data_IF_474791660727
#
_entry.id   IF_474791660727
#
_cell.length_a   1.000
_cell.length_b   1.000
_cell.length_c   1.000
_cell.angle_alpha   90.00
_cell.angle_beta   90.00
_cell.angle_gamma   90.00
#
_symmetry.space_group_name_H-M   'P 1'
#
loop_
_entity.id
_entity.type
_entity.pdbx_description
1 polymer ?
#
# COMPACT_ATOMS: atom_id res chain seq x y z
N UNK A 1 -11.06 5.71 -19.42
CA UNK A 1 -10.82 4.07 -19.65
C UNK A 1 -9.68 3.14 -18.13
N UNK A 2 -9.85 2.35 -18.45
CA UNK A 2 -9.21 1.68 -17.90
C UNK A 2 -7.50 1.50 -17.92
N UNK A 3 -6.62 1.38 -17.38
CA UNK A 3 -5.69 1.04 -17.14
C UNK A 3 -5.14 -0.25 -17.77
N UNK A 4 -5.59 -1.10 -17.57
CA UNK A 4 -5.87 -2.85 -18.21
C UNK A 4 -7.03 -2.98 -18.92
N UNK A 5 -7.28 -3.19 -20.10
CA UNK A 5 -8.75 -3.48 -20.73
C UNK A 5 -8.90 -4.34 -21.20
N UNK A 6 -8.33 -5.42 -21.39
CA UNK A 6 -8.11 -7.08 -21.47
C UNK A 6 -6.84 -7.39 -21.03
N UNK A 7 -6.94 -8.91 -20.74
CA UNK A 7 -5.55 -9.61 -20.24
C UNK A 7 -4.53 -9.12 -21.06
N UNK A 8 -3.20 -8.94 -20.43
CA UNK A 8 -1.94 -7.97 -21.24
C UNK A 8 -2.47 -7.12 -22.77
N UNK A 9 -3.51 -6.67 -22.11
CA UNK A 9 -3.45 -5.34 -22.94
C UNK A 9 -4.01 -3.88 -22.29
N UNK A 10 -2.72 -2.98 -22.53
CA UNK A 10 -3.14 -1.85 -21.63
C UNK A 10 -3.44 -0.21 -22.63
N UNK A 11 -3.96 0.63 -22.32
CA UNK A 11 -3.53 2.20 -22.45
C UNK A 11 -2.65 2.91 -22.07
N UNK A 12 -1.84 3.11 -22.50
CA UNK A 12 -0.52 4.22 -22.91
C UNK A 12 -0.74 5.03 -22.33
N UNK A 13 -1.49 5.74 -22.47
CA UNK A 13 -2.21 7.18 -22.13
C UNK A 13 -1.99 7.33 -20.24
N UNK A 14 -3.27 6.41 -19.90
CA UNK A 14 -3.09 5.83 -18.28
C UNK A 14 -1.68 5.71 -18.05
N UNK A 15 -1.37 4.85 -18.40
CA UNK A 15 0.33 4.32 -17.79
C UNK A 15 1.06 5.28 -17.73
N UNK A 16 1.45 6.37 -19.18
CA UNK A 16 1.87 7.38 -19.00
C UNK A 16 1.69 8.39 -17.81
N UNK A 17 0.23 8.58 -16.89
CA UNK A 17 -0.33 8.76 -16.51
C UNK A 17 0.10 8.33 -15.05
N UNK A 18 0.76 7.72 -14.83
CA UNK A 18 1.29 6.68 -13.59
C UNK A 18 2.68 7.00 -13.70
N UNK A 19 3.25 7.21 -14.42
CA UNK A 19 4.70 7.51 -15.00
C UNK A 19 5.32 8.96 -14.79
N UNK A 20 3.96 10.03 -14.61
CA UNK A 20 3.79 11.30 -14.42
C UNK A 20 4.07 11.44 -13.02
N UNK A 21 3.05 10.35 -12.46
CA UNK A 21 3.07 10.68 -10.64
C UNK A 21 3.81 10.06 -10.22
N UNK A 22 4.88 8.90 -10.69
CA UNK A 22 6.06 8.03 -9.70
C UNK A 22 7.42 9.46 -9.92
N UNK A 23 7.04 10.03 -11.02
CA UNK A 23 8.03 11.51 -11.78
C UNK A 23 7.62 12.38 -10.88
N UNK A 24 6.52 12.82 -10.26
CA UNK A 24 6.29 14.01 -9.38
C UNK A 24 6.74 13.22 -8.21
N UNK A 25 6.19 12.20 -7.71
CA UNK A 25 6.75 11.75 -6.18
C UNK A 25 8.02 11.55 -5.88
N UNK A 26 8.97 11.63 -7.44
CA UNK A 26 10.15 11.33 -7.30
C UNK A 26 10.93 12.95 -6.94
N UNK A 27 10.21 14.08 -7.21
CA UNK A 27 10.56 15.45 -7.47
C UNK A 27 10.12 16.03 -6.20
N UNK A 28 9.02 15.59 -5.38
CA UNK A 28 9.07 16.08 -4.12
C UNK A 28 9.60 14.94 -2.95
N UNK A 29 10.45 13.98 -3.30
CA UNK A 29 10.76 12.71 -2.53
C UNK A 29 10.17 11.99 -1.27
N UNK A 30 8.70 11.94 -1.80
CA UNK A 30 7.64 11.21 -1.50
C UNK A 30 7.69 9.82 -2.11
N UNK A 31 8.08 8.77 -1.03
CA UNK A 31 8.23 7.53 -1.55
C UNK A 31 6.42 7.14 -1.72
N UNK A 32 6.33 5.87 -2.73
CA UNK A 32 5.12 5.22 -3.24
C UNK A 32 4.86 3.77 -2.69
N UNK A 33 3.76 3.30 -2.32
CA UNK A 33 3.20 1.90 -2.24
C UNK A 33 2.30 2.02 -3.55
N UNK A 34 2.52 0.50 -4.36
CA UNK A 34 1.77 0.49 -5.50
C UNK A 34 1.26 -0.86 -5.18
N UNK A 35 -0.46 -0.56 -5.21
CA UNK A 35 -1.48 -1.83 -5.50
C UNK A 35 -1.43 -2.30 -6.77
N UNK A 36 -1.36 -3.64 -7.10
CA UNK A 36 -1.14 -4.51 -8.06
C UNK A 36 -2.61 -4.88 -8.31
N UNK A 37 -3.88 -4.71 -7.93
CA UNK A 37 -4.53 -5.29 -8.22
C UNK A 37 -6.03 -4.93 -6.71
N UNK A 38 -7.27 -5.02 -7.09
CA UNK A 38 -8.06 -3.94 -5.93
C UNK A 38 -9.07 -5.92 -5.77
N UNK A 39 -9.01 -6.03 -4.02
CA UNK A 39 -10.34 -7.11 -4.21
C UNK A 39 -11.47 -6.27 -4.43
N UNK A 40 -11.99 -5.54 -4.23
CA UNK A 40 -13.11 -4.96 -4.54
C UNK A 40 -13.29 -5.01 -6.14
N UNK A 41 -14.59 -4.41 -6.43
CA UNK A 41 -15.00 -4.62 -8.20
C UNK A 41 -14.43 -2.85 -8.59
N UNK A 42 -14.39 -1.98 -7.99
CA UNK A 42 -13.81 -0.91 -8.12
C UNK A 42 -12.43 -0.32 -8.81
N UNK A 43 -12.86 0.05 -9.98
CA UNK A 43 -11.58 0.14 -10.84
C UNK A 43 -11.57 -1.34 -11.57
N UNK A 44 -12.13 -2.26 -11.41
CA UNK A 44 -11.78 -3.74 -12.26
C UNK A 44 -12.13 -4.82 -10.91
N UNK A 45 -10.43 -4.52 -10.20
CA UNK A 45 -10.28 -5.52 -9.16
C UNK A 45 -10.36 -6.76 -9.56
N UNK A 46 -10.27 -8.11 -8.93
CA UNK A 46 -10.15 -9.47 -8.82
C UNK A 46 -11.85 -10.24 -9.40
N UNK A 47 -12.82 -9.58 -9.33
CA UNK A 47 -13.80 -9.92 -10.32
C UNK A 47 -13.95 -9.56 -11.47
N UNK A 48 -13.09 -8.59 -12.37
CA UNK A 48 -12.64 -8.66 -13.49
C UNK A 48 -11.32 -9.54 -14.44
N UNK A 49 -10.71 -9.81 -13.48
CA UNK A 49 -9.79 -11.03 -13.66
C UNK A 49 -10.52 -12.22 -14.15
N UNK A 50 -11.47 -12.64 -13.36
CA UNK A 50 -12.41 -13.91 -13.39
C UNK A 50 -13.23 -13.62 -14.49
N UNK A 51 -14.20 -12.69 -14.59
CA UNK A 51 -14.68 -12.59 -15.54
C UNK A 51 -14.03 -12.64 -17.11
N UNK A 52 -12.52 -11.58 -17.22
CA UNK A 52 -12.12 -12.25 -18.14
C UNK A 52 -11.83 -13.81 -18.79
N UNK A 53 -11.73 -14.20 -17.36
CA UNK A 53 -11.16 -15.81 -17.74
C UNK A 53 -12.77 -16.21 -18.05
N UNK A 54 -14.22 -16.26 -17.88
CA UNK A 54 -15.16 -16.75 -17.98
C UNK A 54 -15.41 -16.36 -19.65
N UNK A 55 -15.04 -15.10 -20.11
CA UNK A 55 -15.03 -14.39 -21.51
C UNK A 55 -14.58 -15.35 -22.73
N UNK A 56 -13.43 -16.18 -22.08
CA UNK A 56 -12.13 -17.26 -22.80
C UNK A 56 -12.66 -18.69 -22.23
N UNK A 57 -13.79 -19.13 -21.88
CA UNK A 57 -14.64 -20.04 -21.94
C UNK A 57 -14.00 -20.83 -20.42
N UNK A 58 -13.69 -20.21 -19.35
CA UNK A 58 -13.11 -21.21 -18.17
C UNK A 58 -14.34 -20.97 -17.11
N UNK A 59 -14.90 -22.23 -17.12
CA UNK A 59 -15.92 -22.68 -15.65
C UNK A 59 -15.83 -21.74 -14.43
N UNK A 60 -15.93 -20.68 -14.43
CA UNK A 60 -16.09 -20.27 -12.74
C UNK A 60 -16.85 -19.86 -11.74
N UNK A 61 -17.70 -19.83 -11.31
CA UNK A 61 -18.83 -19.96 -10.20
C UNK A 61 -18.35 -18.72 -9.16
N UNK A 62 -17.10 -18.68 -8.70
CA UNK A 62 -16.80 -17.42 -7.93
C UNK A 62 -15.82 -16.66 -8.04
N UNK A 63 -15.79 -15.00 -7.37
CA UNK A 63 -14.91 -14.57 -7.44
C UNK A 63 -13.41 -15.08 -6.73
N UNK A 64 -13.82 -16.26 -5.81
CA UNK A 64 -12.41 -16.19 -5.50
C UNK A 64 -11.54 -17.25 -6.29
N UNK A 65 -12.24 -17.41 -7.13
CA UNK A 65 -11.52 -18.31 -8.21
C UNK A 65 -10.56 -17.52 -8.85
N UNK A 66 -10.26 -16.03 -8.85
CA UNK A 66 -9.00 -15.72 -8.47
C UNK A 66 -8.00 -15.78 -7.86
N UNK A 67 -7.90 -16.99 -6.91
CA UNK A 67 -6.96 -17.65 -5.83
C UNK A 67 -6.50 -18.65 -5.87
N UNK A 68 -7.41 -19.27 -6.80
CA UNK A 68 -7.13 -20.62 -7.67
C UNK A 68 -6.90 -21.35 -9.20
N UNK A 69 -7.91 -20.98 -10.26
CA UNK A 69 -7.69 -20.87 -11.20
C UNK A 69 -6.81 -20.36 -11.66
N UNK A 70 -5.60 -21.01 -12.84
CA UNK A 70 -4.45 -21.16 -13.01
C UNK A 70 -4.60 -20.14 -14.11
N UNK A 71 -5.44 -19.92 -15.15
CA UNK A 71 -5.66 -18.61 -15.89
C UNK A 71 -5.75 -17.95 -15.30
N UNK A 72 -6.54 -17.53 -14.52
CA UNK A 72 -6.42 -16.16 -14.06
C UNK A 72 -5.48 -15.68 -12.76
N UNK A 73 -4.47 -16.69 -12.00
CA UNK A 73 -3.19 -16.35 -11.88
C UNK A 73 -2.57 -15.96 -12.68
N UNK A 74 -2.23 -16.27 -14.20
CA UNK A 74 -1.88 -16.34 -15.23
C UNK A 74 -2.09 -14.80 -15.74
N UNK A 75 -2.87 -14.38 -16.00
CA UNK A 75 -3.13 -12.87 -16.11
C UNK A 75 -2.28 -11.92 -15.14
N UNK A 76 -2.88 -12.16 -14.11
CA UNK A 76 -2.29 -11.35 -12.66
C UNK A 76 -0.81 -11.35 -12.73
N UNK A 77 -0.20 -12.83 -13.28
CA UNK A 77 1.25 -12.97 -13.06
C UNK A 77 1.92 -11.76 -14.10
N UNK A 78 1.42 -12.04 -15.38
CA UNK A 78 1.53 -11.27 -16.75
C UNK A 78 1.15 -9.80 -16.33
N UNK A 79 0.23 -9.08 -15.56
CA UNK A 79 0.35 -7.97 -14.91
C UNK A 79 0.92 -7.07 -14.46
N UNK A 80 1.28 -8.08 -13.00
CA UNK A 80 2.22 -7.79 -12.38
C UNK A 80 4.17 -8.14 -13.03
N UNK A 81 4.22 -8.38 -14.25
CA UNK A 81 5.31 -8.64 -14.76
C UNK A 81 5.53 -7.33 -16.19
N UNK A 82 4.33 -6.89 -16.51
CA UNK A 82 4.33 -5.67 -17.17
C UNK A 82 4.49 -4.37 -16.68
N UNK A 83 3.91 -4.35 -15.28
CA UNK A 83 4.20 -3.02 -14.02
C UNK A 83 5.65 -3.02 -13.58
N UNK A 84 5.85 -4.47 -13.59
CA UNK A 84 7.14 -4.47 -12.69
C UNK A 84 8.49 -3.19 -13.56
N UNK A 85 8.49 -4.51 -14.92
CA UNK A 85 9.25 -4.16 -15.66
C UNK A 85 9.07 -2.29 -16.69
N UNK A 86 7.97 -1.54 -16.44
CA UNK A 86 7.58 -1.08 -17.30
C UNK A 86 8.93 0.21 -16.77
N UNK A 87 8.84 0.84 -18.44
CA UNK A 87 10.16 1.91 -18.41
C UNK A 87 9.05 3.34 -18.06
N UNK A 88 9.67 4.29 -17.61
CA UNK A 88 8.77 5.32 -16.86
C UNK A 88 9.85 6.22 -17.86
N UNK A 89 8.85 6.75 -18.63
CA UNK A 89 9.42 7.95 -20.10
C UNK A 89 9.67 8.94 -19.65
N UNK A 90 9.38 9.77 -18.21
CA UNK A 90 9.21 10.97 -17.84
C UNK A 90 10.96 10.84 -16.72
N UNK A 91 11.24 9.74 -16.40
CA UNK A 91 12.53 9.80 -15.56
C UNK A 91 13.07 9.24 -16.37
N UNK A 92 13.43 7.76 -17.24
CA UNK A 92 14.28 6.79 -18.09
C UNK A 92 14.93 6.03 -16.76
N UNK A 93 14.09 5.09 -15.72
CA UNK A 93 14.36 4.08 -15.46
C UNK A 93 13.43 3.23 -15.23
N UNK A 94 13.00 1.98 -15.21
CA UNK A 94 12.37 1.43 -15.37
C UNK A 94 11.98 1.09 -13.10
N UNK A 95 10.69 0.56 -13.26
CA UNK A 95 10.12 0.98 -11.86
C UNK A 95 11.00 0.14 -11.39
N UNK A 96 11.15 -1.22 -11.31
CA UNK A 96 11.62 -2.37 -10.37
C UNK A 96 13.44 -1.94 -9.77
N UNK A 97 13.95 -0.47 -10.61
CA UNK A 97 15.14 -0.09 -10.24
C UNK A 97 14.69 1.22 -9.85
N UNK A 98 13.47 1.78 -9.05
CA UNK A 98 12.97 3.11 -9.24
C UNK A 98 13.34 3.14 -7.50
N UNK A 99 14.00 4.47 -6.64
CA UNK A 99 13.78 3.48 -5.81
C UNK A 99 12.90 4.91 -4.76
N UNK A 100 11.62 5.48 -5.92
CA UNK A 100 11.00 6.19 -5.57
C UNK A 100 9.66 4.86 -5.02
N UNK A 101 9.75 4.30 -5.91
CA UNK A 101 9.00 2.96 -5.22
C UNK A 101 9.37 2.57 -4.07
N UNK A 102 8.60 2.28 -2.63
CA UNK A 102 8.84 1.44 -1.53
C UNK A 102 8.62 0.22 -1.63
N UNK A 103 7.17 -0.20 -1.69
CA UNK A 103 6.79 -1.58 -1.77
C UNK A 103 5.64 -1.76 -3.12
N UNK A 104 5.71 -2.80 -3.39
CA UNK A 104 4.90 -3.44 -4.00
C UNK A 104 3.76 -3.95 -2.90
N UNK A 105 2.79 -3.43 -2.89
CA UNK A 105 1.28 -4.14 -2.46
C UNK A 105 0.83 -5.24 -3.37
N UNK A 106 0.49 -6.43 -3.23
CA UNK A 106 0.12 -7.69 -4.04
C UNK A 106 -1.46 -7.96 -4.18
N UNK A 107 -2.09 -6.74 -3.41
CA UNK A 107 -3.52 -6.97 -3.56
C UNK A 107 -4.17 -5.83 -2.11
N UNK A 108 -5.08 -5.47 -2.59
CA UNK A 108 -5.87 -4.84 -1.85
C UNK A 108 -6.57 -4.91 -1.11
N UNK A 109 -6.93 -5.33 0.09
CA UNK A 109 -7.84 -6.21 1.33
C UNK A 109 -8.43 -7.77 0.60
N UNK A 110 -7.45 -8.61 0.83
CA UNK A 110 -7.53 -9.58 0.34
C UNK A 110 -8.50 -10.36 0.94
N UNK A 111 -9.77 -10.82 0.27
CA UNK A 111 -10.70 -11.70 1.05
C UNK A 111 -11.33 -13.24 0.14
N UNK A 112 -11.20 -14.14 0.68
CA UNK A 112 -11.58 -15.37 0.35
C UNK A 112 -12.90 -16.17 1.38
N UNK A 113 -14.25 -15.65 1.30
CA UNK A 113 -15.11 -15.98 2.04
C UNK A 113 -15.50 -17.76 1.60
N UNK A 114 -14.89 -17.89 0.00
CA UNK A 114 -15.12 -19.69 0.38
C UNK A 114 -14.25 -20.34 0.91
N UNK A 115 -13.07 -19.96 1.11
CA UNK A 115 -12.10 -20.98 2.21
C UNK A 115 -12.16 -19.95 3.64
N UNK A 116 -12.39 -20.12 4.19
CA UNK A 116 -12.28 -19.19 6.16
C UNK A 116 -11.04 -19.51 6.67
N UNK A 117 -10.19 -21.24 6.40
CA UNK A 117 -9.13 -21.71 6.98
C UNK A 117 -7.99 -20.42 6.36
N UNK A 118 -7.98 -20.08 5.64
CA UNK A 118 -6.84 -19.06 5.27
C UNK A 118 -5.92 -19.44 4.47
N UNK A 119 -6.46 -20.80 4.06
CA UNK A 119 -4.87 -21.76 3.11
C UNK A 119 -5.22 -20.95 1.95
N UNK A 120 -6.34 -21.03 1.50
CA UNK A 120 -6.23 -20.49 -0.18
C UNK A 120 -5.52 -19.39 -0.55
N UNK A 121 -5.42 -18.19 0.29
CA UNK A 121 -5.02 -16.60 0.32
C UNK A 121 -3.55 -16.69 0.84
N UNK A 122 -3.13 -17.89 1.85
CA UNK A 122 -1.25 -17.85 2.09
C UNK A 122 -0.58 -18.74 0.85
N UNK A 123 -1.62 -19.89 0.30
CA UNK A 123 -0.85 -20.16 -0.61
C UNK A 123 -0.90 -19.62 -2.24
N UNK A 124 -2.02 -18.83 -1.98
CA UNK A 124 -2.05 -17.52 -3.33
C UNK A 124 -0.81 -16.32 -2.84
N UNK A 125 -0.31 -15.98 -2.08
CA UNK A 125 0.49 -15.17 -1.16
C UNK A 125 1.98 -15.15 -1.51
N UNK A 126 1.94 -16.64 -1.40
CA UNK A 126 3.15 -17.17 -1.16
C UNK A 126 3.44 -17.34 -2.88
N UNK A 127 2.67 -17.85 -3.65
CA UNK A 127 2.63 -18.33 -4.71
C UNK A 127 3.34 -16.74 -5.58
N UNK A 128 2.41 -15.79 -5.56
CA UNK A 128 2.69 -14.24 -5.90
C UNK A 128 3.89 -13.40 -5.56
N UNK A 129 4.46 -13.54 -4.11
CA UNK A 129 5.15 -13.01 -3.66
C UNK A 129 6.43 -13.73 -4.00
N UNK A 130 6.43 -15.28 -4.59
CA UNK A 130 7.71 -15.53 -5.12
C UNK A 130 7.75 -15.04 -6.78
N UNK A 131 6.90 -14.82 -7.11
CA UNK A 131 6.47 -14.42 -8.76
C UNK A 131 7.65 -12.92 -8.97
N UNK A 132 6.75 -11.71 -8.07
CA UNK A 132 7.59 -10.63 -7.88
C UNK A 132 7.98 -10.25 -7.60
N UNK A 133 9.36 -11.13 -6.27
CA UNK A 133 10.93 -11.70 -6.16
C UNK A 133 11.73 -12.24 -7.46
N UNK A 134 11.35 -12.77 -7.85
CA UNK A 134 11.88 -13.20 -8.78
C UNK A 134 12.11 -12.67 -9.98
N UNK A 135 11.43 -11.21 -10.22
CA UNK A 135 11.21 -10.11 -11.08
C UNK A 135 12.06 -8.60 -10.52
N UNK A 136 11.51 -8.97 -9.18
CA UNK A 136 12.21 -7.51 -8.61
C UNK A 136 12.53 -7.63 -7.25
N UNK A 137 13.95 -7.77 -6.61
CA UNK A 137 14.68 -8.04 -5.66
C UNK A 137 14.91 -6.91 -4.51
N UNK A 138 14.29 -5.93 -5.52
CA UNK A 138 15.41 -4.64 -4.77
C UNK A 138 14.05 -3.63 -3.68
N UNK A 139 12.20 -4.02 -4.28
CA UNK A 139 11.66 -3.20 -3.13
C UNK A 139 11.06 -4.00 -2.55
N UNK A 140 10.70 -3.58 -1.40
CA UNK A 140 9.72 -4.31 -0.58
C UNK A 140 8.46 -4.88 -1.05
N UNK A 141 7.69 -5.89 -0.25
CA UNK A 141 6.74 -6.17 -1.25
C UNK A 141 5.77 -6.66 0.44
N UNK A 142 4.58 -6.76 0.43
CA UNK A 142 3.75 -6.08 1.37
C UNK A 142 2.14 -6.80 0.92
N UNK A 143 1.23 -6.96 1.89
CA UNK A 143 -0.14 -7.34 1.86
C UNK A 143 -0.79 -6.70 2.82
N UNK A 144 -2.14 -6.09 2.59
CA UNK A 144 -2.56 -5.22 3.75
C UNK A 144 -4.10 -6.31 3.81
N UNK A 145 -4.57 -5.89 5.09
CA UNK A 145 -5.27 -6.99 5.99
C UNK A 145 -6.24 -5.98 6.20
N UNK A 146 -8.15 -6.38 6.50
CA UNK A 146 -8.62 -4.97 7.18
C UNK A 146 -8.39 -5.78 8.94
N UNK A 147 -8.38 -4.41 9.03
CA UNK A 147 -8.88 -3.49 10.88
C UNK A 147 -8.87 -5.09 12.08
N UNK A 148 -9.65 -5.63 11.87
CA UNK A 148 -9.37 -7.11 12.99
C UNK A 148 -8.36 -7.33 13.02
N UNK A 149 -7.13 -7.25 12.40
CA UNK A 149 -5.55 -7.63 12.62
C UNK A 149 -4.61 -6.96 13.53
N UNK A 150 -5.43 -5.45 13.33
CA UNK A 150 -3.97 -4.96 14.26
C UNK A 150 -3.40 -5.04 15.58
N UNK A 151 -4.22 -5.47 16.37
CA UNK A 151 -3.62 -5.68 18.00
C UNK A 151 -3.23 -6.67 18.13
N UNK A 152 -3.20 -7.74 17.43
CA UNK A 152 -2.88 -9.35 17.42
C UNK A 152 -1.08 -9.15 16.97
N UNK A 153 -1.35 -8.45 15.99
CA UNK A 153 0.08 -8.61 14.91
C UNK A 153 0.93 -7.56 15.33
N UNK A 154 0.44 -7.33 16.18
CA UNK A 154 1.84 -5.71 16.50
C UNK A 154 2.63 -6.95 17.65
N UNK A 155 2.51 -7.40 18.17
CA UNK A 155 3.45 -8.19 18.99
C UNK A 155 3.63 -9.49 18.60
N UNK A 156 3.09 -9.95 17.62
CA UNK A 156 3.48 -10.79 16.60
C UNK A 156 4.69 -10.51 15.58
N UNK A 157 4.69 -9.23 14.76
CA UNK A 157 5.76 -8.29 14.05
C UNK A 157 6.60 -7.92 15.13
N UNK A 158 7.07 -7.47 16.40
CA UNK A 158 8.21 -7.56 17.23
C UNK A 158 8.87 -8.55 17.18
N UNK A 159 8.10 -9.27 17.96
CA UNK A 159 8.76 -10.55 18.81
C UNK A 159 9.02 -11.88 18.15
N UNK A 160 8.44 -12.08 16.78
CA UNK A 160 8.32 -12.98 15.96
C UNK A 160 9.02 -12.87 14.40
N UNK A 161 8.12 -12.01 13.89
CA UNK A 161 8.53 -11.75 12.31
C UNK A 161 9.85 -10.48 12.17
N UNK A 162 10.41 -9.79 13.14
CA UNK A 162 10.97 -8.82 12.86
C UNK A 162 10.80 -7.73 11.71
N UNK A 163 9.78 -7.85 11.65
CA UNK A 163 9.56 -6.82 9.97
C UNK A 163 8.69 -5.62 10.67
N UNK A 164 8.99 -4.49 9.88
CA UNK A 164 8.34 -3.16 9.91
C UNK A 164 6.43 -3.38 10.38
N UNK A 165 5.89 -2.95 10.78
CA UNK A 165 4.22 -2.45 10.42
C UNK A 165 3.96 -1.23 10.40
N UNK A 166 3.07 -1.24 8.84
CA UNK A 166 2.38 0.14 8.74
C UNK A 166 1.16 -0.07 8.68
N UNK A 167 0.72 0.84 9.52
CA UNK A 167 -1.15 1.04 9.46
C UNK A 167 -1.55 1.83 8.08
N UNK A 168 -1.69 0.71 7.13
CA UNK A 168 -2.24 1.28 5.78
C UNK A 168 -3.14 1.91 5.47
N UNK A 169 -3.92 1.63 6.11
CA UNK A 169 -5.69 2.58 6.41
C UNK A 169 -5.75 3.13 7.69
N UNK A 170 -6.69 3.97 7.77
CA UNK A 170 -7.02 4.33 8.67
C UNK A 170 -7.83 6.18 8.30
N UNK A 171 -9.30 5.95 9.31
CA UNK A 171 -9.71 7.38 8.96
C UNK A 171 -11.42 7.53 9.83
N UNK A 172 -11.96 8.96 9.77
CA UNK A 172 -13.29 9.21 10.46
C UNK A 172 -14.03 9.64 9.59
N UNK A 173 -15.34 9.13 9.25
CA UNK A 173 -16.18 9.01 7.88
C UNK A 173 -16.71 10.37 8.85
N UNK A 174 -16.97 11.74 7.63
CA UNK A 174 -18.02 12.92 8.05
C UNK A 174 -19.33 12.71 7.51
N UNK A 175 -19.72 10.89 7.08
CA UNK A 175 -21.09 10.67 7.02
C UNK A 175 -21.62 9.72 8.51
N UNK A 176 -20.84 9.86 9.64
CA UNK A 176 -21.02 8.64 10.65
C UNK A 176 -21.75 10.50 11.51
N UNK A 177 -23.24 9.61 11.67
CA UNK A 177 -23.98 10.61 12.76
C UNK A 177 -23.02 11.17 13.46
N UNK A 178 -23.98 12.23 13.95
CA UNK A 178 -23.50 13.43 14.63
C UNK A 178 -21.53 13.58 14.36
N UNK A 179 -21.45 13.82 13.20
CA UNK A 179 -19.91 13.59 12.93
C UNK A 179 -19.59 15.05 13.25
N UNK A 180 -17.84 15.37 14.15
CA UNK A 180 -17.88 16.57 14.68
C UNK A 180 -16.06 16.74 14.33
N UNK A 181 -15.48 17.45 13.54
CA UNK A 181 -14.13 17.55 12.85
C UNK A 181 -13.21 17.05 14.24
N UNK A 182 -13.42 17.48 15.37
CA UNK A 182 -12.56 16.69 16.75
C UNK A 182 -12.84 15.43 17.12
N UNK A 183 -13.70 14.74 16.77
CA UNK A 183 -13.70 13.52 16.32
C UNK A 183 -12.91 12.79 15.50
N UNK A 184 -12.73 12.75 14.73
CA UNK A 184 -11.31 12.73 13.43
C UNK A 184 -10.29 13.42 13.94
N UNK A 185 -10.37 14.49 14.36
CA UNK A 185 -8.40 14.51 15.02
C UNK A 185 -8.27 13.94 16.13
N UNK A 186 -9.75 13.82 17.16
CA UNK A 186 -9.03 12.85 18.35
C UNK A 186 -8.56 11.18 17.86
N UNK A 187 -9.13 10.65 16.87
CA UNK A 187 -8.53 9.46 16.42
C UNK A 187 -7.50 9.10 15.64
N UNK A 188 -6.67 10.44 14.85
CA UNK A 188 -6.12 10.33 14.33
C UNK A 188 -4.86 10.79 15.14
N UNK A 189 -4.78 11.81 16.65
CA UNK A 189 -4.30 11.77 17.89
C UNK A 189 -4.07 10.34 17.89
N UNK A 190 -4.82 9.27 18.28
CA UNK A 190 -5.09 8.44 19.43
C UNK A 190 -3.66 7.47 18.40
N UNK A 191 -4.15 7.15 17.55
CA UNK A 191 -3.57 6.22 15.76
C UNK A 191 -1.93 6.60 16.02
N UNK A 192 -2.19 8.06 16.15
CA UNK A 192 -0.37 9.01 15.73
C UNK A 192 0.18 8.61 16.89
N UNK A 193 -0.34 9.13 18.05
CA UNK A 193 0.42 8.77 18.86
C UNK A 193 0.91 7.30 19.94
N UNK A 194 0.17 6.52 18.99
CA UNK A 194 0.46 4.93 19.20
C UNK A 194 1.83 4.61 18.36
N UNK A 195 1.56 4.88 17.08
CA UNK A 195 3.12 4.67 16.13
C UNK A 195 4.05 5.51 16.78
N UNK A 196 4.07 6.80 17.18
CA UNK A 196 5.27 7.55 18.00
C UNK A 196 5.78 6.83 18.86
N UNK A 197 4.68 6.48 20.15
CA UNK A 197 5.55 5.68 21.20
C UNK A 197 6.11 4.43 20.77
N UNK A 198 5.88 3.89 20.07
CA UNK A 198 6.36 2.20 19.73
C UNK A 198 7.27 2.19 18.53
N UNK A 199 7.57 3.55 17.85
CA UNK A 199 8.87 3.87 16.96
C UNK A 199 10.04 4.55 17.76
N UNK A 200 9.88 5.05 18.62
CA UNK A 200 10.51 5.71 19.93
C UNK A 200 11.70 5.08 20.23
N UNK A 201 10.49 3.74 20.96
CA UNK A 201 11.15 2.74 21.47
C UNK A 201 11.60 1.66 21.05
N UNK A 202 12.46 1.76 19.09
CA UNK A 202 12.80 1.36 18.74
C UNK A 202 11.97 -0.32 18.40
N UNK A 203 10.49 -0.09 18.62
CA UNK A 203 9.60 -1.08 18.34
C UNK A 203 9.37 -0.95 16.58
N UNK A 204 8.89 -1.73 16.26
CA UNK A 204 8.05 -2.34 14.81
C UNK A 204 7.46 -1.15 13.78
N UNK A 205 6.92 -0.24 14.63
CA UNK A 205 5.86 0.95 14.17
C UNK A 205 6.70 1.45 13.34
N UNK A 206 5.97 1.66 12.15
CA UNK A 206 7.31 2.47 11.06
C UNK A 206 6.42 3.67 10.50
N UNK A 207 4.93 3.54 10.73
CA UNK A 207 4.39 4.79 10.23
C UNK A 207 3.13 4.40 10.13
N UNK A 208 2.31 5.40 9.37
CA UNK A 208 0.72 4.91 9.60
C UNK A 208 0.17 5.71 8.06
N UNK A 209 -0.83 5.59 7.37
CA UNK A 209 -1.43 6.27 6.04
C UNK A 209 -3.49 6.27 6.45
N UNK A 210 -3.47 7.26 6.19
CA UNK A 210 -4.59 7.85 6.47
C UNK A 210 -5.79 7.88 5.01
N UNK A 211 -6.43 7.18 4.71
CA UNK A 211 -7.38 7.38 4.21
C UNK A 211 -8.98 8.43 3.99
N UNK A 212 -8.70 9.44 2.99
CA UNK A 212 -8.02 9.66 2.17
C UNK A 212 -7.91 10.75 1.77
N UNK A 213 -6.53 11.19 0.81
CA UNK A 213 -6.61 12.82 0.33
C UNK A 213 -6.94 12.89 -0.61
N UNK A 214 -7.92 14.14 -0.66
CA UNK A 214 -8.33 14.75 -1.99
C UNK A 214 -8.21 16.13 -1.97
N UNK A 215 -8.11 17.16 -3.10
CA UNK A 215 -7.93 18.26 -3.72
C UNK A 215 -9.43 18.90 -3.76
N UNK A 216 -9.01 20.45 -3.79
CA UNK A 216 -9.72 21.23 -3.83
C UNK A 216 -10.26 20.58 -5.72
N UNK A 217 -11.50 20.23 -6.05
CA UNK A 217 -12.34 20.34 -7.20
C UNK A 217 -12.53 18.99 -7.35
N UNK A 218 -12.13 17.76 -6.79
CA UNK A 218 -12.44 16.44 -6.72
C UNK A 218 -13.82 15.93 -5.99
N UNK A 219 -14.57 16.90 -6.01
CA UNK A 219 -16.16 16.48 -4.94
C UNK A 219 -16.38 15.50 -5.21
N UNK A 220 -16.24 14.62 -6.51
CA UNK A 220 -17.27 13.66 -6.94
C UNK A 220 -16.50 12.04 -6.39
N UNK A 221 -15.32 12.31 -6.10
CA UNK A 221 -14.56 10.89 -5.12
C UNK A 221 -15.02 11.11 -3.70
N UNK A 222 -15.67 12.03 -3.32
CA UNK A 222 -15.93 11.90 -1.68
C UNK A 222 -16.30 10.56 -1.26
N UNK A 223 -15.88 9.96 -0.23
CA UNK A 223 -16.14 8.70 0.44
C UNK A 223 -17.04 8.57 1.27
N UNK A 224 -16.87 10.47 2.34
CA UNK A 224 -16.78 10.57 3.46
C UNK A 224 -15.54 10.65 4.93
N UNK A 225 -14.77 9.88 3.96
CA UNK A 225 -13.07 9.59 4.69
C UNK A 225 -11.94 10.44 4.09
N UNK A 226 -12.63 11.08 2.75
CA UNK A 226 -11.57 12.37 2.52
C UNK A 226 -11.25 13.07 3.13
N UNK A 227 -9.95 14.14 3.21
CA UNK A 227 -9.40 14.84 4.03
C UNK A 227 -9.04 15.66 2.68
N UNK A 228 -8.86 17.19 2.44
CA UNK A 228 -9.17 18.22 1.72
C UNK A 228 -8.13 19.32 2.62
N UNK A 229 -6.75 19.43 2.60
CA UNK A 229 -5.92 19.88 3.60
C UNK A 229 -6.36 21.51 3.50
N UNK A 230 -6.49 22.29 2.68
CA UNK A 230 -7.16 23.48 3.22
C UNK A 230 -8.40 23.83 3.16
N UNK A 231 -9.24 23.09 3.63
CA UNK A 231 -10.58 22.92 4.37
C UNK A 231 -10.64 22.60 5.55
N UNK A 232 -9.72 21.89 6.29
CA UNK A 232 -9.62 20.66 7.45
C UNK A 232 -8.44 21.03 7.97
N UNK A 233 -8.19 22.61 8.47
CA UNK A 233 -6.64 22.89 8.81
C UNK A 233 -6.42 22.33 10.32
N UNK A 234 -6.97 22.11 11.02
CA UNK A 234 -7.02 21.15 12.62
C UNK A 234 -6.60 19.97 12.04
N UNK A 235 -7.03 19.17 11.49
CA UNK A 235 -6.68 17.30 10.96
C UNK A 235 -4.88 17.78 9.87
N UNK A 236 -5.12 18.64 9.81
CA UNK A 236 -3.74 19.17 8.75
C UNK A 236 -2.74 19.39 9.63
N UNK A 237 -2.99 20.28 10.59
CA UNK A 237 -2.09 20.51 11.79
C UNK A 237 -1.30 19.23 12.56
N UNK A 238 -2.50 18.33 12.65
CA UNK A 238 -2.70 17.09 13.64
C UNK A 238 -1.49 15.78 12.21
N UNK A 239 -1.31 15.96 11.14
CA UNK A 239 -1.03 15.18 10.53
C UNK A 239 0.35 15.82 10.18
N UNK A 240 0.74 16.87 10.11
CA UNK A 240 2.33 17.82 9.81
C UNK A 240 2.98 17.99 11.03
N UNK A 241 2.78 17.54 12.51
CA UNK A 241 2.71 17.69 14.00
C UNK A 241 3.35 15.84 13.87
N UNK A 242 2.70 14.89 13.63
CA UNK A 242 2.98 13.61 13.82
C UNK A 242 4.39 13.64 12.41
N UNK A 243 4.46 13.69 11.26
CA UNK A 243 5.02 13.96 10.68
C UNK A 243 6.66 14.58 10.85
N UNK A 244 6.29 16.02 11.53
CA UNK A 244 7.50 16.50 12.20
C UNK A 244 8.25 15.25 13.59
N UNK A 245 7.16 15.05 14.19
CA UNK A 245 7.57 14.51 15.28
C UNK A 245 8.65 12.66 14.78
N UNK A 246 7.52 12.01 13.63
CA UNK A 246 8.62 10.88 13.54
C UNK A 246 9.86 10.99 12.46
N UNK A 247 9.66 12.46 11.96
CA UNK A 247 11.38 12.64 11.05
C UNK A 247 12.15 13.30 12.40
N UNK A 248 11.75 13.34 13.80
CA UNK A 248 13.15 13.37 14.66
C UNK A 248 13.36 12.50 14.96
N UNK A 249 12.38 11.26 15.44
CA UNK A 249 13.35 10.29 15.33
C UNK A 249 13.80 9.71 14.60
N UNK A 250 13.91 9.60 13.68
CA UNK A 250 14.50 9.10 12.42
C UNK A 250 15.72 9.44 12.40
N UNK A 251 16.16 10.78 12.63
CA UNK A 251 17.43 12.00 12.81
C UNK A 251 17.94 10.99 13.68
N UNK A 252 17.35 10.86 14.87
CA UNK A 252 17.72 10.43 16.32
C UNK A 252 18.74 8.78 16.03
N UNK A 253 17.51 7.92 15.61
CA UNK A 253 18.50 6.68 14.96
C UNK A 253 19.16 6.25 13.90
N UNK A 254 19.42 7.72 13.22
CA UNK A 254 20.37 7.67 12.11
C UNK A 254 21.63 8.37 12.03
N UNK A 255 21.67 8.99 13.44
CA UNK A 255 22.50 9.50 14.22
C UNK A 255 23.33 8.18 15.40
N UNK A 256 22.00 7.69 16.07
CA UNK A 256 22.65 6.28 16.42
C UNK A 256 23.88 5.52 16.08
N UNK A 257 23.13 4.91 14.69
CA UNK A 257 23.31 4.35 13.48
C UNK A 257 25.10 4.78 13.39
N UNK A 258 25.22 5.73 12.96
CA UNK A 258 26.76 6.81 13.00
C UNK A 258 27.51 6.16 13.63
N UNK A 259 26.95 6.69 14.76
CA UNK A 259 28.17 6.62 15.83
C UNK A 259 28.48 5.00 16.22
N UNK A 260 27.69 4.31 16.05
CA UNK A 260 27.63 2.32 15.78
C UNK A 260 29.11 2.20 14.78
N UNK A 261 28.73 2.60 13.51
CA UNK A 261 29.42 2.42 12.32
C UNK A 261 30.95 3.16 12.80
N UNK A 262 30.96 3.99 13.88
CA UNK A 262 32.19 4.52 13.84
C UNK A 262 33.06 4.03 14.82
N UNK A 263 32.45 3.36 15.89
CA UNK A 263 33.02 2.81 16.88
C UNK A 263 33.33 1.06 16.64
N UNK A 264 32.47 0.52 15.58
CA UNK A 264 33.08 -0.73 15.01
C UNK A 264 34.34 -0.62 13.80
N UNK A 265 34.31 1.16 12.95
CA UNK A 265 35.28 1.15 12.12
C UNK A 265 36.80 1.03 12.71
N UNK A 266 37.05 1.02 14.09
CA UNK A 266 38.00 1.08 15.20
C UNK A 266 39.47 0.36 15.14
N UNK A 267 38.80 -0.93 14.79
CA UNK A 267 39.74 -2.36 15.19
C UNK A 267 40.03 -2.60 13.69
N UNK A 268 41.10 -2.09 12.96
CA UNK A 268 41.92 -3.04 12.40
C UNK A 268 43.18 -2.16 11.87
#
# INVERSE_FOLDING_TARGET
MPLQFSPGSYNEHMFKGLDFVIAEARRYEIKMILSLVNNYENFGGRKQYVNWARRKGQYLTSDDDFFRNPVVKGYYKNHVTTVVNRYNSYIGVHYKDDPTIMAWELINEPRCSSDPSGRTIQAWIKEMASHVKSIDRNHLLEVVFSNNWLNTHIQVAQNILQKPIYIAEFGKSWKDLGFRTYQRDLLFNTVYSKIYFLAKRGGAAAGGLFWQLLTEGMDSFRDGYDIVLSQSPSTANVIAQQSHKLNQIRKIFCADKKCSDVEEGKGH
#
